data_IF_200358149869
#
_entry.id   IF_200358149869
#
_cell.length_a   1.000
_cell.length_b   1.000
_cell.length_c   1.000
_cell.angle_alpha   90.00
_cell.angle_beta   90.00
_cell.angle_gamma   90.00
#
_symmetry.space_group_name_H-M   'P 1'
#
loop_
_entity.id
_entity.type
_entity.pdbx_description
1 polymer ?
#
# COMPACT_ATOMS: atom_id res chain seq x y z
N UNK A 1 1.70 -5.99 17.35
CA UNK A 1 1.68 -6.27 16.13
C UNK A 1 1.08 -7.72 15.74
N UNK A 2 1.04 -8.81 16.46
CA UNK A 2 1.00 -10.51 16.07
C UNK A 2 -0.91 -10.87 16.58
N UNK A 3 -0.76 -9.96 17.85
CA UNK A 3 -2.36 -10.34 18.44
C UNK A 3 -3.86 -9.26 17.18
N UNK A 4 -3.13 -8.32 16.48
CA UNK A 4 -4.52 -7.81 16.04
C UNK A 4 -4.98 -8.07 15.24
N UNK A 5 -4.65 -9.27 14.16
CA UNK A 5 -5.10 -10.05 13.10
C UNK A 5 -5.87 -11.00 13.71
N UNK A 6 -6.07 -11.43 14.99
CA UNK A 6 -6.74 -12.28 15.94
C UNK A 6 -7.71 -12.20 16.35
N UNK A 7 -8.25 -11.13 16.46
CA UNK A 7 -9.60 -10.47 16.41
C UNK A 7 -10.77 -10.60 15.95
N UNK A 8 -10.92 -11.20 14.95
CA UNK A 8 -11.63 -11.29 14.15
C UNK A 8 -12.36 -10.00 13.64
N UNK A 9 -12.21 -9.13 14.12
CA UNK A 9 -13.18 -7.81 13.77
C UNK A 9 -12.23 -6.40 12.95
N UNK A 10 -13.53 -5.84 12.03
CA UNK A 10 -12.73 -4.94 11.64
C UNK A 10 -12.34 -3.97 12.62
N UNK A 11 -10.72 -3.69 11.69
CA UNK A 11 -10.05 -2.47 12.45
C UNK A 11 -10.62 -1.09 12.11
N UNK A 12 -10.62 -0.63 13.35
CA UNK A 12 -11.46 0.85 12.98
C UNK A 12 -10.05 1.72 12.61
N UNK A 13 -8.91 1.52 13.79
CA UNK A 13 -7.77 2.11 13.70
C UNK A 13 -6.86 1.58 14.42
N UNK A 14 -5.46 1.60 14.20
CA UNK A 14 -3.84 1.43 14.86
C UNK A 14 -3.42 2.83 15.27
N UNK A 15 -2.63 2.80 16.13
CA UNK A 15 -2.09 3.88 17.02
C UNK A 15 -0.75 3.13 17.37
N UNK A 16 0.31 3.77 17.46
CA UNK A 16 1.67 3.53 18.02
C UNK A 16 2.42 3.89 19.87
N UNK A 17 2.33 3.21 20.59
CA UNK A 17 2.65 3.52 21.79
C UNK A 17 4.51 3.26 22.05
N UNK A 18 5.14 4.08 22.74
CA UNK A 18 4.64 5.44 22.99
C UNK A 18 4.26 6.06 21.85
N UNK A 19 3.37 7.44 22.19
CA UNK A 19 3.12 8.15 20.73
C UNK A 19 3.55 8.97 20.58
N UNK A 20 5.07 9.50 21.03
CA UNK A 20 5.85 10.42 20.75
C UNK A 20 7.54 9.37 20.34
N UNK A 21 7.14 8.60 19.34
CA UNK A 21 8.77 8.26 18.50
C UNK A 21 9.15 9.04 17.59
N UNK A 22 11.03 8.96 17.59
CA UNK A 22 11.65 9.98 17.05
C UNK A 22 12.05 9.09 15.82
N UNK A 23 12.14 10.03 14.72
CA UNK A 23 12.88 8.57 13.33
C UNK A 23 14.17 9.04 13.54
N UNK A 24 14.37 8.35 12.77
CA UNK A 24 16.44 8.47 12.42
C UNK A 24 16.53 9.98 11.22
N UNK A 25 17.18 11.09 11.75
CA UNK A 25 17.55 12.03 11.02
C UNK A 25 17.49 11.98 9.22
N UNK A 26 18.29 10.10 8.85
CA UNK A 26 18.34 9.96 7.65
C UNK A 26 17.45 9.72 6.87
N UNK A 27 16.53 8.98 7.38
CA UNK A 27 15.04 8.14 6.49
C UNK A 27 14.56 10.01 6.86
N UNK A 28 14.41 10.88 7.66
CA UNK A 28 13.56 12.48 7.12
C UNK A 28 14.57 12.69 5.54
N UNK A 29 15.78 13.02 6.19
CA UNK A 29 16.34 13.53 4.38
C UNK A 29 15.57 12.69 3.64
N UNK A 30 16.35 11.53 3.36
CA UNK A 30 15.89 10.08 2.77
C UNK A 30 14.30 10.81 1.72
N UNK A 31 13.54 11.11 2.63
CA UNK A 31 11.91 11.37 2.09
C UNK A 31 11.95 13.02 1.65
N UNK A 32 12.89 13.36 1.92
CA UNK A 32 12.16 15.55 1.70
C UNK A 32 13.63 15.24 0.21
N UNK A 33 14.33 14.43 0.00
CA UNK A 33 15.10 14.61 -1.38
C UNK A 33 14.85 13.39 -2.17
N UNK A 34 13.88 12.45 -1.86
CA UNK A 34 13.63 11.33 -2.93
C UNK A 34 12.72 11.63 -4.34
N UNK A 35 13.13 11.88 -4.84
CA UNK A 35 12.26 12.02 -6.27
C UNK A 35 11.19 11.16 -6.95
N UNK A 36 10.57 9.66 -5.80
CA UNK A 36 10.10 8.82 -6.01
C UNK A 36 9.97 8.09 -4.47
N UNK A 37 8.60 8.34 -3.63
CA UNK A 37 8.75 7.86 -2.71
C UNK A 37 7.31 6.44 -2.83
N UNK A 38 7.81 4.97 -2.70
CA UNK A 38 7.35 3.93 -2.69
C UNK A 38 6.79 3.47 -1.43
N UNK A 39 5.03 3.63 -1.37
CA UNK A 39 4.79 2.85 -0.18
C UNK A 39 4.01 1.45 -0.37
N UNK A 40 4.64 0.61 0.59
CA UNK A 40 4.41 -0.62 0.58
C UNK A 40 4.95 -1.26 -0.78
N UNK A 41 4.72 -2.70 -1.04
CA UNK A 41 4.10 -3.81 -0.62
C UNK A 41 4.38 -4.23 0.75
N UNK A 42 2.66 -4.20 1.63
CA UNK A 42 2.88 -4.80 2.76
C UNK A 42 1.86 -4.64 3.69
N UNK A 43 1.57 -5.28 5.00
CA UNK A 43 -0.15 -5.63 5.43
C UNK A 43 -0.27 -4.09 5.96
N UNK A 44 -1.38 -3.64 5.88
CA UNK A 44 -1.82 -2.66 5.53
C UNK A 44 -1.15 -1.59 6.99
N UNK A 45 -1.98 -2.52 8.30
CA UNK A 45 -2.36 -1.95 9.57
C UNK A 45 -0.88 -2.23 10.66
N UNK A 46 -0.21 -3.27 9.90
CA UNK A 46 0.96 -4.17 10.56
C UNK A 46 2.13 -3.49 9.90
N UNK A 47 2.48 -3.63 8.70
CA UNK A 47 3.54 -2.65 7.98
C UNK A 47 3.62 -1.24 7.51
N UNK A 48 2.26 -0.91 6.55
CA UNK A 48 2.36 0.47 6.23
C UNK A 48 1.93 1.49 7.04
N UNK A 49 0.41 1.19 7.71
CA UNK A 49 0.46 2.52 8.53
C UNK A 49 1.42 2.79 9.67
N UNK A 50 2.02 1.63 10.36
CA UNK A 50 2.92 1.98 11.49
C UNK A 50 4.21 3.13 11.35
N UNK A 51 4.56 2.58 9.90
CA UNK A 51 5.65 4.04 9.52
C UNK A 51 5.32 5.24 9.23
N UNK A 52 4.05 5.00 8.79
CA UNK A 52 3.42 6.31 8.60
C UNK A 52 2.78 7.22 9.53
N UNK A 53 2.30 6.84 10.64
CA UNK A 53 2.03 6.85 12.09
C UNK A 53 3.27 8.04 12.78
N UNK A 54 4.33 7.48 12.71
CA UNK A 54 5.59 8.20 13.54
C UNK A 54 5.45 9.86 13.10
N UNK A 55 5.04 10.71 13.71
CA UNK A 55 4.85 12.15 12.99
C UNK A 55 5.53 12.89 12.37
N UNK A 56 6.73 12.92 12.30
CA UNK A 56 8.02 13.25 12.05
C UNK A 56 8.08 12.18 10.03
N UNK A 57 7.65 11.19 10.02
CA UNK A 57 7.55 10.47 8.98
C UNK A 57 6.90 11.11 8.06
N UNK A 58 5.32 10.83 8.82
CA UNK A 58 3.83 10.67 8.13
C UNK A 58 4.29 12.42 7.39
N UNK A 59 4.53 13.63 8.23
CA UNK A 59 5.07 14.70 7.87
C UNK A 59 5.94 14.54 7.05
N UNK A 60 6.82 14.78 6.98
CA UNK A 60 8.07 14.47 5.52
C UNK A 60 7.57 13.80 4.34
N UNK A 61 6.21 12.67 4.71
CA UNK A 61 6.05 12.04 3.16
C UNK A 61 4.52 13.01 2.59
N UNK A 62 4.16 13.71 3.38
CA UNK A 62 3.04 14.57 2.83
C UNK A 62 3.31 15.96 2.38
N UNK A 63 4.97 16.63 3.07
CA UNK A 63 5.60 17.40 2.54
C UNK A 63 6.70 17.05 1.24
N UNK A 64 6.60 16.07 0.92
CA UNK A 64 7.90 16.06 -0.08
C UNK A 64 7.27 15.89 -1.40
N UNK A 65 8.41 16.62 -2.16
CA UNK A 65 8.48 17.28 -3.71
C UNK A 65 8.25 15.79 -4.39
N UNK A 66 9.05 14.73 -4.43
CA UNK A 66 8.79 13.28 -4.71
C UNK A 66 7.31 12.65 -5.19
N UNK A 67 7.40 11.92 -5.93
CA UNK A 67 6.17 11.35 -6.86
C UNK A 67 5.74 10.41 -5.63
N UNK A 68 4.80 10.36 -4.88
CA UNK A 68 4.50 9.09 -3.65
C UNK A 68 3.62 8.10 -4.11
N UNK A 69 3.83 6.79 -4.62
CA UNK A 69 3.39 5.91 -4.88
C UNK A 69 2.69 4.87 -4.17
N UNK A 70 1.24 4.60 -4.13
CA UNK A 70 1.17 3.11 -3.11
C UNK A 70 0.99 2.03 -4.01
N UNK A 71 1.86 0.96 -3.79
CA UNK A 71 1.83 -0.37 -4.04
C UNK A 71 0.62 -1.41 -3.80
N UNK A 72 -0.52 -1.36 -4.31
CA UNK A 72 -1.47 -2.06 -3.37
C UNK A 72 -1.54 -3.41 -3.47
N UNK A 73 -2.03 -3.77 -2.40
CA UNK A 73 -1.98 -5.45 -2.18
C UNK A 73 -2.96 -6.23 -2.97
N UNK A 74 -2.53 -7.09 -3.40
CA UNK A 74 -2.72 -8.21 -4.30
C UNK A 74 -3.87 -8.63 -3.91
N UNK A 75 -4.34 -9.20 -2.40
CA UNK A 75 -5.67 -9.96 -1.92
C UNK A 75 -5.77 -9.10 -0.17
N UNK A 76 -6.99 -9.30 -0.02
CA UNK A 76 -7.48 -8.75 0.98
C UNK A 76 -6.33 -9.93 2.28
N UNK A 77 -6.12 -9.62 3.39
CA UNK A 77 -5.74 -10.41 5.14
C UNK A 77 -6.51 -10.32 5.80
N UNK A 78 -6.78 -11.75 6.25
CA UNK A 78 -7.71 -11.95 6.74
C UNK A 78 -7.27 -11.26 8.45
N UNK A 79 -8.45 -10.49 9.00
CA UNK A 79 -8.52 -10.34 10.26
C UNK A 79 -7.68 -8.57 9.93
N UNK A 80 -7.57 -7.98 8.75
CA UNK A 80 -6.79 -6.66 8.80
C UNK A 80 -7.67 -5.88 7.80
N UNK A 81 -7.85 -6.59 6.65
CA UNK A 81 -8.67 -5.68 5.29
C UNK A 81 -9.42 -6.90 4.62
N UNK A 82 -10.17 -7.46 5.44
CA UNK A 82 -11.55 -8.14 4.70
C UNK A 82 -12.23 -7.45 4.33
N UNK A 83 -12.76 -7.96 3.03
CA UNK A 83 -13.37 -7.22 2.19
C UNK A 83 -12.79 -5.45 1.52
N UNK A 84 -11.76 -5.42 1.82
CA UNK A 84 -11.43 -4.08 1.68
C UNK A 84 -11.25 -4.04 0.09
N UNK A 85 -11.71 -2.94 -0.53
CA UNK A 85 -11.29 -2.56 -2.16
C UNK A 85 -9.94 -1.94 -2.05
N UNK A 86 -9.01 -1.38 -3.51
CA UNK A 86 -7.96 -0.61 -3.36
C UNK A 86 -8.70 0.79 -3.06
N UNK A 87 -9.67 1.37 -3.02
CA UNK A 87 -10.15 2.77 -2.55
C UNK A 87 -10.13 2.63 -0.88
N UNK A 88 -10.58 1.68 -0.28
CA UNK A 88 -10.67 1.73 1.08
C UNK A 88 -9.21 1.26 1.57
N UNK A 89 -8.33 0.48 1.14
CA UNK A 89 -6.75 1.23 1.18
C UNK A 89 -6.28 1.91 1.32
N UNK A 90 -6.49 3.20 0.05
CA UNK A 90 -6.14 4.73 -0.02
C UNK A 90 -7.14 5.18 1.37
N UNK A 91 -8.35 4.63 1.65
CA UNK A 91 -8.59 6.32 2.61
C UNK A 91 -8.15 5.33 4.08
N UNK A 92 -7.95 3.99 3.95
CA UNK A 92 -7.11 3.44 5.26
C UNK A 92 -5.80 4.77 5.86
N UNK A 93 -5.16 5.02 4.49
CA UNK A 93 -4.09 5.32 4.89
C UNK A 93 -4.25 6.81 5.13
N UNK A 94 -5.47 7.48 4.17
CA UNK A 94 -5.50 9.07 4.32
C UNK A 94 -5.91 9.41 5.56
N UNK A 95 -6.60 8.31 6.40
CA UNK A 95 -7.38 9.12 7.58
C UNK A 95 -6.36 8.25 8.91
N UNK A 96 -5.39 8.16 8.90
CA UNK A 96 -4.24 7.43 9.83
C UNK A 96 -3.13 8.58 9.54
N UNK A 97 -2.97 9.12 8.17
CA UNK A 97 -2.39 10.44 8.29
C UNK A 97 -2.74 11.86 8.00
N UNK A 98 -4.56 11.73 8.37
CA UNK A 98 -4.91 12.75 8.43
C UNK A 98 -5.23 13.40 7.01
N UNK A 99 -4.59 13.55 6.02
CA UNK A 99 -4.94 14.00 4.78
C UNK A 99 -4.52 13.08 3.38
N UNK A 100 -4.94 13.34 2.38
CA UNK A 100 -4.58 12.80 1.12
C UNK A 100 -3.17 13.27 1.13
N UNK A 101 -2.49 12.23 0.73
CA UNK A 101 -1.05 12.27 0.97
C UNK A 101 -0.45 11.44 -0.27
N UNK A 102 -1.10 10.71 -1.22
CA UNK A 102 -0.65 9.60 -2.17
C UNK A 102 -0.52 10.57 -3.34
N UNK A 103 -0.03 10.35 -4.71
CA UNK A 103 -0.40 11.22 -6.14
C UNK A 103 -1.03 9.83 -6.68
N UNK A 104 -0.36 8.37 -6.99
CA UNK A 104 -1.03 7.59 -7.58
C UNK A 104 -1.01 6.23 -6.85
N UNK A 105 -1.30 5.18 -7.43
CA UNK A 105 -1.28 4.07 -6.82
C UNK A 105 -1.44 3.00 -7.92
N UNK A 106 -0.44 2.02 -7.44
CA UNK A 106 0.02 0.81 -8.76
C UNK A 106 -0.71 -0.26 -8.27
N UNK A 107 -1.43 -0.89 -9.02
CA UNK A 107 -2.37 -2.19 -9.05
C UNK A 107 -2.19 -2.78 -9.65
N UNK A 108 -2.37 -4.22 -9.86
CA UNK A 108 -2.11 -5.14 -10.66
C UNK A 108 -3.57 -5.15 -11.85
N UNK A 109 -3.02 -5.63 -12.83
CA UNK A 109 -3.66 -5.56 -14.04
C UNK A 109 -4.21 -7.06 -14.41
N UNK A 110 -3.26 -8.44 -13.81
CA UNK A 110 -4.24 -9.71 -14.14
C UNK A 110 -4.98 -9.95 -13.10
N UNK A 111 -6.20 -10.69 -14.16
CA UNK A 111 -7.08 -11.81 -13.42
C UNK A 111 -6.48 -13.02 -12.68
N UNK A 112 -6.30 -13.53 -12.07
CA UNK A 112 -6.45 -14.62 -10.45
C UNK A 112 -6.90 -15.57 -11.53
N UNK A 113 -6.21 -16.75 -12.40
CA UNK A 113 -6.97 -18.31 -12.23
C UNK A 113 -7.84 -18.75 -11.48
N UNK A 114 -9.22 -18.93 -11.86
CA UNK A 114 -9.96 -19.77 -10.58
C UNK A 114 -9.53 -20.35 -9.77
N UNK A 115 -8.68 -21.93 -10.24
CA UNK A 115 -8.25 -22.33 -8.59
C UNK A 115 -7.36 -21.70 -8.28
N UNK A 116 -6.52 -20.52 -8.23
CA UNK A 116 -5.78 -20.07 -6.93
C UNK A 116 -7.08 -19.39 -6.17
N UNK A 117 -8.30 -18.38 -7.25
CA UNK A 117 -9.47 -17.91 -6.30
C UNK A 117 -9.80 -18.41 -5.39
N UNK A 118 -10.04 -19.67 -5.11
CA UNK A 118 -10.62 -20.79 -4.21
C UNK A 118 -9.95 -21.20 -3.35
N UNK A 119 -8.86 -21.48 -3.48
CA UNK A 119 -7.99 -22.14 -2.41
C UNK A 119 -7.47 -20.80 -1.36
N UNK A 120 -7.61 -19.81 -2.21
CA UNK A 120 -7.73 -17.97 -1.32
C UNK A 120 -8.76 -17.83 -0.58
N UNK A 121 -10.42 -17.95 -1.24
CA UNK A 121 -11.15 -18.18 -0.05
C UNK A 121 -11.50 -19.06 0.96
N UNK A 122 -11.11 -20.17 1.11
CA UNK A 122 -11.00 -21.23 1.89
C UNK A 122 -10.01 -20.41 3.21
N UNK A 123 -8.99 -19.87 2.72
CA UNK A 123 -8.06 -18.90 3.50
C UNK A 123 -8.20 -17.70 4.05
N UNK A 124 -10.00 -17.14 3.77
CA UNK A 124 -10.63 -16.18 4.01
C UNK A 124 -9.91 -14.70 3.06
N UNK A 125 -9.42 -14.76 2.29
CA UNK A 125 -8.80 -13.72 1.54
C UNK A 125 -8.96 -13.98 0.08
N UNK A 126 -9.40 -12.54 -0.42
CA UNK A 126 -10.19 -12.12 -1.97
C UNK A 126 -9.21 -11.25 -2.41
N UNK A 127 -9.06 -11.61 -3.90
CA UNK A 127 -8.39 -10.24 -4.70
C UNK A 127 -8.95 -9.11 -4.44
N UNK A 128 -8.30 -8.02 -4.17
CA UNK A 128 -8.46 -6.57 -4.06
C UNK A 128 -9.24 -6.04 -5.07
N UNK A 129 -10.35 -5.71 -5.44
CA UNK A 129 -11.51 -5.18 -6.38
C UNK A 129 -10.52 -3.15 -6.62
N UNK A 130 -10.52 -3.26 -7.98
CA UNK A 130 -10.26 -2.10 -8.51
C UNK A 130 -11.15 -1.53 -9.00
N UNK A 131 -11.65 0.12 -8.43
CA UNK A 131 -12.48 0.80 -9.38
C UNK A 131 -11.67 1.98 -9.52
N UNK A 132 -11.45 1.68 -10.87
CA UNK A 132 -10.39 3.05 -11.21
C UNK A 132 -11.25 4.04 -11.20
N UNK A 133 -12.19 4.95 -11.48
CA UNK A 133 -12.92 5.77 -11.79
C UNK A 133 -13.33 6.55 -10.43
N UNK A 134 -13.40 5.77 -9.04
CA UNK A 134 -13.29 6.41 -7.81
C UNK A 134 -11.60 6.39 -7.51
N UNK A 135 -11.13 5.91 -7.73
CA UNK A 135 -9.55 6.09 -7.27
C UNK A 135 -9.05 7.32 -7.78
N UNK A 136 -9.27 7.46 -9.42
CA UNK A 136 -9.05 8.73 -9.99
C UNK A 136 -10.28 9.96 -9.48
N UNK A 137 -11.21 9.94 -9.04
CA UNK A 137 -11.78 11.10 -8.09
C UNK A 137 -11.31 11.09 -6.92
N UNK A 138 -10.86 10.25 -6.14
CA UNK A 138 -9.48 10.38 -4.94
C UNK A 138 -8.61 11.31 -5.28
N UNK A 139 -8.50 11.48 -7.01
CA UNK A 139 -7.01 12.33 -6.90
C UNK A 139 -5.62 11.86 -7.62
N UNK A 140 -5.99 10.40 -7.83
CA UNK A 140 -4.92 9.20 -7.91
C UNK A 140 -4.45 9.22 -9.55
N UNK A 141 -3.19 9.12 -10.13
CA UNK A 141 -3.28 8.44 -11.25
C UNK A 141 -2.86 6.82 -10.58
N UNK A 142 -4.07 6.19 -11.50
CA UNK A 142 -4.17 4.89 -11.47
C UNK A 142 -3.24 3.87 -12.27
N UNK A 143 -2.51 3.67 -12.01
CA UNK A 143 -1.12 2.68 -12.64
C UNK A 143 -1.24 0.90 -12.55
N UNK A 144 -1.93 0.58 -14.01
CA UNK A 144 -2.09 -0.86 -14.07
C UNK A 144 -0.81 -1.27 -14.78
N UNK A 145 -0.45 -2.87 -14.25
CA UNK A 145 0.81 -3.28 -14.62
C UNK A 145 0.71 -4.69 -14.13
N UNK A 146 1.29 -5.90 -14.51
CA UNK A 146 1.64 -7.03 -14.44
C UNK A 146 2.19 -7.68 -13.14
N UNK A 147 1.97 -7.34 -12.20
CA UNK A 147 3.06 -7.19 -11.35
C UNK A 147 2.74 -8.12 -10.20
N UNK A 148 2.02 -9.09 -10.39
CA UNK A 148 1.58 -10.51 -9.81
C UNK A 148 2.76 -11.66 -10.25
N UNK A 149 3.24 -12.48 -9.71
CA UNK A 149 3.28 -13.88 -9.87
C UNK A 149 2.66 -14.90 -8.85
N UNK A 150 2.75 -16.06 -9.16
CA UNK A 150 1.84 -17.25 -8.47
C UNK A 150 3.34 -18.15 -8.38
N UNK A 151 3.80 -18.62 -6.92
CA UNK A 151 4.67 -19.32 -6.63
C UNK A 151 4.41 -20.18 -5.37
N UNK A 152 4.34 -21.43 -5.18
CA UNK A 152 4.22 -22.49 -4.54
C UNK A 152 2.43 -22.33 -4.53
N UNK A 153 1.48 -21.61 -5.09
CA UNK A 153 -0.04 -22.13 -4.74
C UNK A 153 -0.05 -20.54 -4.14
N UNK A 154 0.70 -19.74 -4.06
CA UNK A 154 0.94 -18.38 -3.04
C UNK A 154 0.60 -17.18 -4.47
N UNK A 155 -0.50 -16.17 -4.33
CA UNK A 155 0.20 -15.01 -5.07
C UNK A 155 0.94 -13.84 -4.52
N UNK A 156 2.17 -13.55 -5.10
CA UNK A 156 3.19 -12.76 -4.33
C UNK A 156 2.78 -11.58 -5.39
N UNK A 157 3.86 -10.11 -5.03
CA UNK A 157 4.37 -9.05 -5.96
C UNK A 157 5.79 -9.90 -6.92
N UNK A 158 5.72 -9.37 -8.06
CA UNK A 158 6.47 -9.93 -8.93
C UNK A 158 7.83 -8.37 -8.64
N UNK A 159 8.61 -8.55 -8.18
CA UNK A 159 9.54 -7.40 -7.87
C UNK A 159 10.71 -7.60 -8.86
N UNK A 160 10.67 -8.19 -9.95
CA UNK A 160 11.37 -7.81 -11.18
C UNK A 160 10.22 -7.03 -11.89
N UNK A 161 9.37 -7.13 -12.47
CA UNK A 161 8.42 -6.43 -13.00
C UNK A 161 8.03 -5.53 -12.47
N UNK A 162 8.12 -4.73 -10.95
CA UNK A 162 7.62 -3.61 -10.07
C UNK A 162 9.29 -2.95 -10.65
N UNK A 163 10.03 -3.18 -10.39
CA UNK A 163 11.65 -2.73 -10.27
C UNK A 163 11.64 -2.22 -12.06
N UNK A 164 11.34 -2.94 -12.96
CA UNK A 164 11.62 -2.85 -14.04
C UNK A 164 10.58 -1.53 -14.49
N UNK A 165 8.87 -1.87 -14.20
CA UNK A 165 8.11 -0.74 -14.31
C UNK A 165 8.71 0.37 -13.45
N UNK A 166 9.80 0.49 -12.89
CA UNK A 166 9.78 1.67 -12.42
C UNK A 166 10.92 2.59 -12.62
N UNK A 167 11.91 1.62 -13.23
CA UNK A 167 12.80 2.19 -14.09
C UNK A 167 12.42 2.94 -15.24
N UNK A 168 11.26 2.51 -15.90
CA UNK A 168 10.69 3.03 -16.80
C UNK A 168 10.11 3.89 -16.75
N UNK A 169 9.10 4.34 -15.34
CA UNK A 169 8.40 5.77 -14.99
C UNK A 169 9.04 6.35 -14.39
N UNK A 170 10.31 6.77 -13.77
CA UNK A 170 10.94 6.92 -12.77
C UNK A 170 11.92 8.28 -13.65
N UNK A 171 12.17 8.21 -14.59
CA UNK A 171 12.70 9.29 -15.76
C UNK A 171 11.66 10.23 -15.92
N UNK A 172 10.43 10.06 -16.30
CA UNK A 172 9.34 11.24 -16.40
C UNK A 172 9.56 12.42 -15.01
N UNK A 173 10.30 12.28 -13.72
CA UNK A 173 9.73 12.85 -12.62
C UNK A 173 11.27 13.17 -12.21
N UNK A 174 12.25 12.50 -12.49
CA UNK A 174 13.38 12.79 -11.86
C UNK A 174 14.21 14.43 -12.99
N UNK A 175 14.60 15.03 -11.98
CA UNK A 175 15.37 15.88 -12.87
C UNK A 175 16.66 16.13 -13.22
#
# INVERSE_FOLDING_TARGET
ESKIPSSHLPIKRVFLEPKHVKPLPEAIRAIQTADIILIGPGSLYTSIIPNLLVNEIGEAVVKAKGRKIYICNLMTQKGETLKYNACDHVQAIYDHVGKPCLDSILVNNFELPSPIKENYKEENAEPVSVDVHKLEMMGLEVIKKDIAIIQSGVVRHESTRIAQWLSDYAPKYVI
#
